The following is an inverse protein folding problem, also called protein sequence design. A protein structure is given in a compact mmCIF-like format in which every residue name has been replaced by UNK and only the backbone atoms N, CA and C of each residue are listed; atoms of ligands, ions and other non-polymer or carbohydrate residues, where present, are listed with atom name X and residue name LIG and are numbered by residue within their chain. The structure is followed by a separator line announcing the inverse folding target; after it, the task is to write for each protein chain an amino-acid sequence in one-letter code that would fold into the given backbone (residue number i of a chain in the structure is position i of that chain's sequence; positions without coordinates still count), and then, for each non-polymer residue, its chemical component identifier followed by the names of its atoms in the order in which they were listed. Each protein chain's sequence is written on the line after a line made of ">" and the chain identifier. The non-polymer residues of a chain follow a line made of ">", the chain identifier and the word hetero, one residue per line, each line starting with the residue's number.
data_IF_734675015981
#
_entry.id   IF_734675015981
#
_cell.length_a   1.000
_cell.length_b   1.000
_cell.length_c   1.000
_cell.angle_alpha   90.00
_cell.angle_beta   90.00
_cell.angle_gamma   90.00
#
_symmetry.space_group_name_H-M   'P 1'
#
loop_
_entity.id
_entity.type
_entity.pdbx_description
1 polymer ?
#
# COMPACT_ATOMS: atom_id res chain seq x y z
N UNK A 1 7.17 -14.63 20.18
CA UNK A 1 6.85 -14.07 18.78
C UNK A 1 5.93 -12.97 18.55
N UNK A 2 5.99 -12.04 18.02
CA UNK A 2 4.92 -11.10 17.51
C UNK A 2 3.93 -11.87 17.31
N UNK A 3 2.40 -11.28 17.50
CA UNK A 3 1.13 -11.37 17.32
C UNK A 3 0.37 -11.13 16.20
N UNK A 4 0.80 -9.52 16.31
CA UNK A 4 -0.09 -8.36 15.98
C UNK A 4 0.88 -7.31 15.69
N UNK A 5 0.45 -6.51 14.48
CA UNK A 5 1.27 -5.21 13.86
C UNK A 5 0.80 -4.48 13.49
N UNK A 6 1.34 -2.69 13.35
CA UNK A 6 0.21 -1.78 12.57
C UNK A 6 1.29 -1.76 11.48
N UNK A 7 1.26 -1.69 10.25
CA UNK A 7 1.88 -0.96 9.02
C UNK A 7 1.23 0.53 8.69
N UNK A 8 2.09 1.52 8.94
CA UNK A 8 1.62 2.61 8.55
C UNK A 8 2.51 2.91 7.44
N UNK A 9 1.89 3.46 6.29
CA UNK A 9 2.52 3.87 5.37
C UNK A 9 1.36 5.04 4.15
N UNK A 10 2.36 5.64 3.34
CA UNK A 10 1.80 6.86 2.14
C UNK A 10 0.71 6.04 2.01
N UNK A 11 -0.65 7.19 2.02
CA UNK A 11 -1.95 6.78 1.38
C UNK A 11 -1.97 5.81 -0.11
N UNK A 12 -1.21 6.28 -0.68
CA UNK A 12 -1.12 5.48 -2.13
C UNK A 12 0.02 4.24 -2.48
N UNK A 13 0.48 3.91 -0.97
CA UNK A 13 1.30 2.48 -0.81
C UNK A 13 0.20 1.87 0.24
N UNK A 14 -0.88 2.17 0.96
CA UNK A 14 -1.71 1.07 1.69
C UNK A 14 -1.91 0.04 1.01
N UNK A 15 -2.42 -0.09 -0.08
CA UNK A 15 -2.98 -1.27 -0.91
C UNK A 15 -1.91 -2.51 -1.14
N UNK A 16 -1.18 -2.15 -2.01
CA UNK A 16 0.39 -2.76 -1.79
C UNK A 16 0.62 -3.30 -0.73
N UNK A 17 1.28 -2.27 0.04
CA UNK A 17 1.45 -2.56 1.12
C UNK A 17 0.67 -3.80 1.83
N UNK A 18 -0.67 -3.27 1.94
CA UNK A 18 -1.64 -4.51 2.80
C UNK A 18 -0.96 -6.25 1.77
N UNK A 19 -1.36 -5.72 0.72
CA UNK A 19 -1.11 -6.82 0.05
C UNK A 19 0.45 -8.36 0.24
N UNK A 20 1.47 -7.39 0.39
CA UNK A 20 2.96 -7.84 0.31
C UNK A 20 2.87 -8.36 1.90
N UNK A 21 2.03 -7.62 3.18
CA UNK A 21 2.82 -7.82 4.03
C UNK A 21 1.45 -9.11 4.45
N UNK A 22 0.08 -9.45 4.15
CA UNK A 22 -0.40 -10.47 4.17
C UNK A 22 -0.21 -11.59 3.33
N UNK A 23 0.46 -11.41 2.76
CA UNK A 23 0.77 -12.78 1.50
C UNK A 23 1.75 -13.27 2.45
N UNK A 24 3.44 -12.59 3.24
CA UNK A 24 4.37 -12.61 3.71
C UNK A 24 4.26 -13.45 5.20
N UNK A 25 3.31 -12.77 5.70
CA UNK A 25 2.90 -12.97 7.38
C UNK A 25 1.77 -13.65 7.81
N UNK A 26 0.46 -13.49 6.99
CA UNK A 26 -0.38 -14.37 7.35
C UNK A 26 -0.45 -15.82 8.19
N UNK A 27 -0.02 -16.24 7.02
CA UNK A 27 0.80 -17.89 7.04
C UNK A 27 1.68 -18.15 7.93
N UNK A 28 2.20 -16.81 9.03
CA UNK A 28 3.34 -17.52 9.63
C UNK A 28 2.59 -16.96 10.77
N UNK A 29 1.24 -16.30 10.94
CA UNK A 29 0.29 -16.09 12.66
C UNK A 29 0.40 -14.82 12.52
N UNK A 30 1.06 -13.76 11.80
CA UNK A 30 0.95 -12.09 12.28
C UNK A 30 -0.20 -11.63 11.70
N UNK A 31 -1.02 -11.44 13.05
CA UNK A 31 -2.16 -10.47 12.14
C UNK A 31 -1.51 -8.55 11.88
N UNK A 32 -1.48 -8.16 10.94
CA UNK A 32 -1.27 -6.85 10.29
C UNK A 32 -2.57 -6.08 9.82
N UNK A 33 -2.64 -5.13 10.85
CA UNK A 33 -3.71 -3.62 10.20
C UNK A 33 -2.62 -2.84 9.92
N UNK A 34 -3.31 -2.50 8.64
CA UNK A 34 -2.35 -1.21 7.58
C UNK A 34 -3.40 0.29 7.85
N UNK A 35 -2.47 1.26 8.22
CA UNK A 35 -3.19 2.55 8.21
C UNK A 35 -2.24 3.48 7.20
N UNK A 36 -2.97 4.09 6.94
CA UNK A 36 -2.69 5.87 5.99
C UNK A 36 -1.73 6.43 6.48
N UNK A 37 -0.81 6.93 6.09
CA UNK A 37 -0.31 8.02 7.54
C UNK A 37 -0.99 9.47 7.15
N UNK A 38 -1.46 10.27 8.50
CA UNK A 38 -2.50 11.35 7.96
C UNK A 38 -1.49 12.43 7.48
N UNK A 39 -0.32 12.72 7.69
CA UNK A 39 0.64 13.67 6.67
C UNK A 39 0.54 13.14 6.02
N UNK A 40 0.25 13.66 4.53
CA UNK A 40 0.92 12.99 3.45
C UNK A 40 0.71 14.25 2.11
N UNK A 41 1.55 14.46 1.59
CA UNK A 41 1.51 15.29 0.37
C UNK A 41 0.65 15.37 -0.55
N UNK A 42 -0.02 13.94 -0.80
CA UNK A 42 -0.39 13.42 -1.57
C UNK A 42 -2.12 13.87 -1.45
N UNK A 43 -2.88 14.40 -2.40
CA UNK A 43 -4.73 14.45 -1.50
C UNK A 43 -5.66 13.20 -2.33
N UNK A 44 -6.05 13.26 -1.46
CA UNK A 44 -6.64 11.92 -1.79
C UNK A 44 -7.91 11.99 -2.48
N UNK A 45 -8.77 13.25 -1.75
CA UNK A 45 -10.06 13.66 -2.69
C UNK A 45 -9.70 14.08 -3.66
N UNK A 46 -8.39 14.87 -4.54
CA UNK A 46 -8.52 15.26 -5.22
C UNK A 46 -7.37 14.98 -6.62
N UNK A 47 -7.08 13.98 -5.91
CA UNK A 47 -5.97 13.35 -6.92
C UNK A 47 -5.88 13.48 -8.09
N UNK A 48 -6.69 13.07 -8.77
CA UNK A 48 -6.77 13.39 -10.57
C UNK A 48 -6.27 15.03 -10.84
N UNK A 49 -6.20 15.94 -10.19
CA UNK A 49 -6.34 17.54 -10.68
C UNK A 49 -4.78 17.69 -10.51
N UNK A 50 -4.00 16.90 -9.82
CA UNK A 50 -2.71 17.16 -9.76
C UNK A 50 -1.51 16.44 -10.59
N UNK A 51 -1.16 16.69 -11.35
CA UNK A 51 -0.32 15.74 -12.32
C UNK A 51 0.82 14.71 -11.71
N UNK A 52 0.96 15.42 -10.21
CA UNK A 52 1.93 14.50 -9.48
C UNK A 52 1.49 13.15 -9.18
N UNK A 53 -0.04 13.47 -8.28
CA UNK A 53 -0.70 12.66 -7.61
C UNK A 53 -1.19 11.68 -8.82
N UNK A 54 -1.42 12.12 -9.92
CA UNK A 54 -2.11 11.08 -10.96
C UNK A 54 -0.31 10.21 -11.43
N UNK A 55 0.05 10.63 -11.47
CA UNK A 55 1.71 10.15 -12.08
C UNK A 55 1.72 9.22 -10.78
N UNK A 56 1.51 9.02 -9.87
CA UNK A 56 1.35 8.41 -8.49
C UNK A 56 0.41 7.00 -8.43
N UNK A 57 -0.69 7.36 -8.55
CA UNK A 57 -1.74 6.76 -8.50
C UNK A 57 -1.33 5.87 -9.58
N UNK A 58 -1.14 6.08 -11.19
CA UNK A 58 -0.92 5.26 -12.17
C UNK A 58 0.28 4.63 -12.26
N UNK A 59 1.03 4.57 -11.60
CA UNK A 59 3.27 3.88 -11.28
C UNK A 59 2.60 3.08 -10.29
N UNK A 60 1.48 3.17 -9.37
CA UNK A 60 1.17 2.25 -8.25
C UNK A 60 0.07 1.38 -8.88
N UNK A 61 -0.79 1.58 -9.43
CA UNK A 61 -1.57 0.15 -10.65
C UNK A 61 -0.71 -0.84 -11.47
N UNK A 62 -0.15 -0.13 -11.94
CA UNK A 62 1.46 -0.88 -12.79
C UNK A 62 2.07 -1.64 -11.63
N UNK A 63 2.69 -1.11 -11.00
CA UNK A 63 3.64 -1.70 -9.80
C UNK A 63 2.49 -2.95 -9.05
N UNK A 64 1.47 -3.18 -8.45
CA UNK A 64 -0.12 -3.82 -7.96
C UNK A 64 -0.08 -5.15 -9.39
N UNK A 65 -0.22 -4.97 -10.89
CA UNK A 65 -0.37 -5.93 -11.92
C UNK A 65 0.89 -6.11 -11.65
N UNK A 66 2.17 -5.68 -11.71
CA UNK A 66 3.49 -6.42 -11.25
C UNK A 66 3.37 -7.40 -9.99
N UNK A 67 2.89 -7.22 -9.01
CA UNK A 67 2.49 -8.16 -8.22
C UNK A 67 1.32 -9.42 -8.50
N UNK A 68 0.45 -8.74 -9.15
CA UNK A 68 -0.66 -10.06 -9.56
C UNK A 68 -0.10 -11.03 -10.46
N UNK A 69 1.05 -10.66 -11.71
CA UNK A 69 1.74 -11.24 -12.55
C UNK A 69 2.77 -11.73 -11.74
N UNK A 70 2.98 -12.12 -10.87
CA UNK A 70 4.47 -13.19 -10.33
C UNK A 70 5.50 -12.33 -10.77
N UNK A 71 5.46 -10.94 -10.63
CA UNK A 71 6.61 -10.17 -10.67
C UNK A 71 7.03 -9.47 -9.36
N UNK A 72 7.44 -10.95 -8.33
CA UNK A 72 8.11 -10.89 -6.96
C UNK A 72 9.52 -10.23 -6.97
#
# INVERSE_FOLDING_TARGET
>A
GLRRAILVTSPYHTRRAAWIFRAEFRPRGLEVRVLAAADSFFQVERWWTRRRDRNLVLREYVKLLGVLVGQR
#
